data_IF_795951067514
#
_entry.id   IF_795951067514
#
_cell.length_a   1.000
_cell.length_b   1.000
_cell.length_c   1.000
_cell.angle_alpha   90.00
_cell.angle_beta   90.00
_cell.angle_gamma   90.00
#
_symmetry.space_group_name_H-M   'P 1'
#
loop_
_entity.id
_entity.type
_entity.pdbx_description
1 polymer ?
#
# COMPACT_ATOMS: atom_id res chain seq x y z
N UNK A 1 49.99 -7.99 71.90
CA UNK A 1 49.64 -8.48 70.73
C UNK A 1 49.02 -9.44 69.65
N UNK A 2 48.20 -9.16 69.67
CA UNK A 2 47.17 -10.07 68.62
C UNK A 2 46.89 -8.82 67.44
N UNK A 3 47.25 -8.62 66.30
CA UNK A 3 46.79 -8.73 64.72
C UNK A 3 45.54 -8.89 64.20
N UNK A 4 44.35 -8.51 64.21
CA UNK A 4 43.09 -8.50 63.49
C UNK A 4 43.41 -8.51 61.93
N UNK A 5 43.14 -9.35 61.18
CA UNK A 5 43.73 -10.04 59.86
C UNK A 5 42.02 -9.01 59.33
N UNK A 6 41.71 -8.03 58.55
CA UNK A 6 41.06 -7.56 58.05
C UNK A 6 41.11 -8.18 56.38
N UNK A 7 39.90 -8.89 56.10
CA UNK A 7 39.61 -9.75 54.77
C UNK A 7 39.40 -8.40 54.00
N UNK A 8 39.88 -8.33 52.94
CA UNK A 8 39.34 -7.71 51.65
C UNK A 8 37.83 -8.69 51.48
N UNK A 9 37.46 -7.80 51.05
CA UNK A 9 35.93 -8.22 50.39
C UNK A 9 35.89 -7.70 49.14
N UNK A 10 35.94 -8.71 48.37
CA UNK A 10 35.70 -8.84 46.45
C UNK A 10 34.75 -8.51 46.27
N UNK A 11 34.22 -7.48 46.17
CA UNK A 11 33.08 -7.32 45.27
C UNK A 11 32.81 -7.97 43.55
N UNK A 12 32.03 -8.42 43.25
CA UNK A 12 31.64 -8.87 41.99
C UNK A 12 31.86 -7.71 41.13
N UNK A 13 32.49 -7.50 40.43
CA UNK A 13 32.63 -6.55 38.95
C UNK A 13 31.21 -7.24 37.85
N UNK A 14 30.48 -5.84 37.74
CA UNK A 14 29.91 -6.17 36.79
C UNK A 14 30.32 -6.54 35.53
N UNK A 15 30.27 -7.85 35.04
CA UNK A 15 30.63 -7.90 33.91
C UNK A 15 29.68 -7.35 32.82
N UNK A 16 30.89 -6.98 32.12
CA UNK A 16 30.98 -5.87 30.70
C UNK A 16 30.62 -6.65 29.61
N UNK A 17 29.42 -6.17 29.07
CA UNK A 17 28.70 -6.17 27.49
C UNK A 17 29.89 -6.75 26.68
N UNK A 18 29.55 -7.48 26.16
CA UNK A 18 30.72 -7.74 24.83
C UNK A 18 30.67 -6.23 23.51
N UNK A 19 31.33 -5.82 23.95
CA UNK A 19 31.40 -4.05 22.84
C UNK A 19 32.31 -4.41 21.95
N UNK A 20 31.81 -5.37 21.26
CA UNK A 20 32.98 -5.50 19.94
C UNK A 20 32.74 -6.65 18.84
N UNK A 21 33.58 -6.60 18.43
CA UNK A 21 34.10 -8.11 17.35
C UNK A 21 33.57 -9.39 17.42
N UNK A 22 32.63 -9.94 17.08
CA UNK A 22 31.91 -11.70 17.52
C UNK A 22 32.43 -12.62 16.43
N UNK A 23 33.29 -13.50 16.71
CA UNK A 23 33.23 -14.72 16.02
C UNK A 23 32.09 -15.63 16.25
N UNK A 24 31.41 -16.30 15.21
CA UNK A 24 30.65 -17.21 14.97
C UNK A 24 31.27 -18.75 14.29
N UNK A 25 31.08 -19.70 15.04
CA UNK A 25 31.14 -20.29 14.27
C UNK A 25 29.43 -21.16 13.85
N UNK A 26 29.02 -21.39 12.77
CA UNK A 26 27.51 -22.10 12.25
C UNK A 26 27.95 -22.95 11.60
N UNK A 27 27.43 -24.36 12.38
CA UNK A 27 27.62 -25.20 11.37
C UNK A 27 28.75 -25.72 10.63
N UNK A 28 29.75 -25.12 11.86
CA UNK A 28 31.66 -25.39 10.46
C UNK A 28 31.87 -24.64 9.96
N UNK A 29 31.24 -23.42 9.76
CA UNK A 29 31.24 -21.97 9.04
C UNK A 29 31.69 -20.41 9.72
N UNK A 30 33.12 -20.30 9.84
CA UNK A 30 33.11 -18.93 10.17
C UNK A 30 32.32 -17.73 9.81
N UNK A 31 31.54 -17.01 10.66
CA UNK A 31 30.99 -15.71 11.05
C UNK A 31 31.70 -14.50 11.80
N UNK A 32 31.96 -13.48 11.39
CA UNK A 32 32.82 -12.43 11.94
C UNK A 32 32.10 -11.39 11.74
N UNK A 33 30.99 -10.69 12.85
CA UNK A 33 30.55 -9.58 12.78
C UNK A 33 30.60 -9.03 14.00
N UNK A 34 29.39 -7.72 14.22
CA UNK A 34 29.95 -7.20 15.75
C UNK A 34 28.57 -7.60 16.38
N UNK A 35 28.72 -7.59 17.97
CA UNK A 35 27.29 -7.73 18.37
C UNK A 35 26.01 -6.83 18.26
N UNK A 36 26.77 -5.73 18.23
CA UNK A 36 25.31 -4.71 17.57
C UNK A 36 24.37 -5.13 16.65
N UNK A 37 25.24 -5.47 15.71
CA UNK A 37 24.55 -6.41 14.54
C UNK A 37 23.11 -7.37 14.79
N UNK A 38 23.86 -8.45 15.56
CA UNK A 38 23.00 -9.50 15.78
C UNK A 38 22.65 -8.88 17.07
N UNK A 39 22.30 -8.30 17.77
CA UNK A 39 21.42 -7.82 19.16
C UNK A 39 20.11 -6.90 18.42
N UNK A 40 20.50 -6.31 17.41
CA UNK A 40 19.29 -5.13 17.09
C UNK A 40 18.12 -6.38 16.32
N UNK A 41 18.69 -7.35 16.05
CA UNK A 41 17.35 -8.49 15.13
C UNK A 41 16.91 -8.94 15.88
N UNK A 42 17.59 -10.00 16.96
CA UNK A 42 17.43 -11.20 17.56
C UNK A 42 17.41 -11.01 19.13
N UNK A 43 16.79 -11.38 19.58
CA UNK A 43 16.30 -11.78 20.88
C UNK A 43 17.33 -12.88 21.44
N UNK A 44 17.43 -13.90 20.81
CA UNK A 44 18.75 -14.93 20.95
C UNK A 44 19.53 -14.30 21.11
N UNK A 45 20.15 -13.69 20.40
CA UNK A 45 21.77 -13.26 20.49
C UNK A 45 21.56 -11.83 21.36
N UNK A 46 20.50 -10.85 21.83
CA UNK A 46 20.19 -10.44 22.86
C UNK A 46 20.56 -10.48 24.21
N UNK A 47 19.72 -11.94 24.71
CA UNK A 47 20.34 -12.44 25.70
C UNK A 47 21.73 -13.24 25.44
N UNK A 48 22.13 -14.19 24.84
CA UNK A 48 23.51 -14.70 25.13
C UNK A 48 24.22 -14.26 24.97
N UNK A 49 24.48 -12.46 24.52
CA UNK A 49 25.46 -11.62 24.58
C UNK A 49 25.37 -10.58 25.97
N UNK A 50 24.11 -10.76 26.49
CA UNK A 50 23.43 -9.72 27.84
C UNK A 50 24.48 -9.92 28.77
N UNK A 51 25.42 -10.76 28.70
CA UNK A 51 26.59 -11.36 30.46
C UNK A 51 26.09 -12.16 31.02
N UNK A 52 25.19 -12.81 30.93
CA UNK A 52 24.24 -13.80 31.92
C UNK A 52 24.97 -15.07 31.63
N UNK A 53 25.65 -15.11 30.13
CA UNK A 53 26.34 -16.80 29.64
C UNK A 53 27.08 -16.62 29.07
N UNK A 54 28.04 -16.13 30.11
CA UNK A 54 29.54 -16.25 30.28
C UNK A 54 29.91 -17.63 30.54
N UNK A 55 29.64 -18.22 28.96
CA UNK A 55 30.62 -19.50 29.01
C UNK A 55 32.05 -19.46 29.24
N UNK A 56 33.04 -19.40 29.76
CA UNK A 56 34.18 -19.84 29.47
C UNK A 56 35.13 -19.68 28.36
N UNK A 57 35.52 -18.05 28.31
CA UNK A 57 36.39 -18.15 27.49
C UNK A 57 36.88 -17.90 26.15
N UNK A 58 35.73 -18.58 25.68
CA UNK A 58 35.97 -18.79 24.22
C UNK A 58 35.54 -17.87 23.04
N UNK A 59 36.50 -17.61 22.21
CA UNK A 59 36.58 -16.32 21.55
C UNK A 59 35.81 -16.35 20.51
N UNK A 60 35.49 -17.55 20.30
CA UNK A 60 34.39 -17.76 18.92
C UNK A 60 32.80 -18.80 19.74
N UNK A 61 31.78 -18.20 19.18
CA UNK A 61 30.60 -18.92 19.49
C UNK A 61 30.07 -19.54 18.44
N UNK A 62 29.57 -20.93 18.94
CA UNK A 62 29.77 -22.50 17.96
C UNK A 62 27.74 -22.74 18.06
N UNK A 63 26.84 -22.39 16.89
CA UNK A 63 25.97 -22.79 16.62
C UNK A 63 25.44 -23.59 15.84
N UNK A 64 25.07 -24.50 16.01
CA UNK A 64 24.59 -25.87 15.04
C UNK A 64 23.37 -25.71 14.31
N UNK A 65 23.31 -25.31 13.22
CA UNK A 65 22.64 -24.56 12.75
C UNK A 65 23.19 -24.41 11.08
N UNK A 66 22.24 -24.31 9.99
CA UNK A 66 22.86 -23.90 9.03
C UNK A 66 23.31 -22.43 8.61
N UNK A 67 24.66 -22.75 7.72
CA UNK A 67 25.38 -21.51 7.60
C UNK A 67 24.78 -20.54 6.67
N UNK A 68 23.72 -21.24 5.40
CA UNK A 68 23.55 -20.53 4.30
C UNK A 68 22.71 -20.08 4.61
N UNK A 69 21.76 -20.84 5.35
CA UNK A 69 20.39 -19.69 6.12
C UNK A 69 20.74 -18.80 6.62
N UNK A 70 21.95 -18.90 7.47
CA UNK A 70 22.58 -17.71 8.42
C UNK A 70 23.27 -16.65 7.83
N UNK A 71 23.85 -17.04 6.59
CA UNK A 71 24.59 -15.95 6.10
C UNK A 71 23.44 -14.99 5.45
N UNK A 72 21.71 -15.44 4.67
CA UNK A 72 21.39 -14.55 4.71
C UNK A 72 20.59 -13.97 5.31
N UNK A 73 20.06 -14.81 6.54
CA UNK A 73 19.74 -13.74 8.23
C UNK A 73 20.49 -12.94 8.07
N UNK A 74 22.49 -12.79 8.45
CA UNK A 74 23.06 -12.05 8.69
C UNK A 74 23.37 -10.96 7.99
N UNK A 75 22.87 -10.85 6.66
CA UNK A 75 22.61 -9.58 5.62
C UNK A 75 21.44 -8.95 5.76
N UNK A 76 20.31 -9.64 6.43
CA UNK A 76 19.10 -8.75 6.98
C UNK A 76 19.88 -8.09 8.02
N UNK A 77 20.10 -8.72 8.95
CA UNK A 77 20.57 -7.89 10.34
C UNK A 77 21.14 -6.95 9.91
N UNK A 78 22.30 -6.62 8.78
CA UNK A 78 23.28 -5.79 8.52
C UNK A 78 22.34 -4.50 7.73
N UNK A 79 21.52 -4.44 7.15
CA UNK A 79 20.63 -3.68 5.85
C UNK A 79 19.37 -3.55 6.67
N UNK A 80 18.70 -4.01 7.54
CA UNK A 80 17.36 -4.26 7.86
C UNK A 80 16.36 -4.66 6.85
N UNK A 81 16.74 -5.51 6.09
CA UNK A 81 16.00 -5.69 5.00
C UNK A 81 16.41 -6.86 4.22
N UNK A 82 15.23 -7.99 3.95
CA UNK A 82 15.45 -9.12 2.94
C UNK A 82 15.11 -9.42 1.98
N UNK A 83 15.50 -9.45 0.96
CA UNK A 83 14.82 -9.63 -0.67
C UNK A 83 14.33 -11.31 -0.41
N UNK A 84 12.41 -11.19 -0.59
CA UNK A 84 11.70 -12.85 -0.71
C UNK A 84 12.45 -13.65 -1.38
N UNK A 85 13.15 -13.38 -2.68
CA UNK A 85 13.71 -14.63 -3.22
C UNK A 85 14.73 -15.21 -3.22
N UNK A 86 15.52 -14.45 -1.47
CA UNK A 86 16.37 -15.07 -0.61
C UNK A 86 16.11 -15.79 0.73
N UNK A 87 14.92 -15.90 0.84
CA UNK A 87 14.19 -16.55 1.94
C UNK A 87 13.62 -17.79 1.64
N UNK A 88 13.93 -18.92 2.34
CA UNK A 88 13.43 -20.28 1.89
C UNK A 88 13.14 -20.92 3.57
N UNK A 89 12.61 -22.10 3.13
CA UNK A 89 12.09 -22.71 4.45
C UNK A 89 12.90 -22.71 5.92
N UNK A 90 14.44 -23.02 5.23
CA UNK A 90 15.27 -22.97 6.43
C UNK A 90 15.64 -21.64 6.90
N UNK A 91 15.90 -20.44 6.54
CA UNK A 91 15.66 -19.05 6.30
C UNK A 91 14.55 -19.01 7.17
N UNK A 92 13.64 -19.20 7.23
CA UNK A 92 12.08 -18.75 8.24
C UNK A 92 12.46 -19.58 9.54
N UNK A 93 12.54 -21.16 9.58
CA UNK A 93 13.07 -21.84 10.42
C UNK A 93 13.79 -21.47 11.22
N UNK A 94 15.12 -20.38 11.15
CA UNK A 94 16.37 -20.75 11.69
C UNK A 94 15.98 -18.77 12.39
N UNK A 95 15.24 -18.16 11.66
CA UNK A 95 14.40 -16.35 11.88
C UNK A 95 13.60 -16.99 13.41
N UNK A 96 12.83 -18.03 13.47
CA UNK A 96 12.16 -18.49 14.32
C UNK A 96 13.11 -18.67 15.47
N UNK A 97 14.09 -19.72 15.18
CA UNK A 97 14.62 -19.88 16.10
C UNK A 97 15.67 -18.71 16.75
N UNK A 98 16.30 -17.94 16.30
CA UNK A 98 16.85 -16.84 16.44
C UNK A 98 15.84 -15.34 17.25
N UNK A 99 14.76 -15.90 17.56
CA UNK A 99 13.49 -15.09 17.94
C UNK A 99 13.80 -13.65 17.23
N UNK A 100 13.40 -14.16 15.77
CA UNK A 100 13.51 -12.28 14.85
C UNK A 100 12.25 -11.56 14.51
N UNK A 101 11.42 -12.01 15.53
CA UNK A 101 9.89 -11.04 15.69
C UNK A 101 9.75 -10.14 14.18
N UNK A 102 10.44 -8.99 14.02
CA UNK A 102 9.94 -8.13 13.21
C UNK A 102 10.28 -8.88 11.39
N UNK A 103 10.97 -9.78 11.79
CA UNK A 103 10.93 -10.44 10.22
C UNK A 103 10.05 -11.35 10.55
N UNK A 104 9.58 -12.72 11.61
CA UNK A 104 8.21 -13.37 11.64
C UNK A 104 6.94 -12.61 11.41
N UNK A 105 7.02 -11.46 12.22
CA UNK A 105 5.58 -10.40 11.89
C UNK A 105 4.95 -10.42 10.05
N UNK A 106 5.81 -9.88 9.56
CA UNK A 106 5.99 -9.30 8.61
C UNK A 106 6.07 -10.61 7.49
N UNK A 107 6.75 -11.56 7.94
CA UNK A 107 6.26 -12.97 7.14
C UNK A 107 4.86 -13.42 7.05
N UNK A 108 4.44 -13.61 8.35
CA UNK A 108 2.69 -13.81 8.72
C UNK A 108 2.16 -12.93 7.96
N UNK A 109 2.00 -11.80 8.04
CA UNK A 109 1.36 -10.64 7.53
C UNK A 109 1.34 -11.08 6.04
N UNK A 110 2.05 -11.26 5.35
CA UNK A 110 2.53 -11.49 3.65
C UNK A 110 1.55 -12.93 3.53
N UNK A 111 2.27 -13.60 4.34
CA UNK A 111 1.44 -15.11 4.16
C UNK A 111 -0.06 -14.94 3.59
N UNK A 112 -0.76 -14.75 4.87
CA UNK A 112 -2.06 -14.55 5.17
C UNK A 112 -2.78 -13.92 3.43
N UNK A 113 -1.88 -12.52 3.60
CA UNK A 113 -1.88 -11.83 2.06
C UNK A 113 -2.08 -12.48 1.00
N UNK A 114 -0.93 -13.34 0.78
CA UNK A 114 -1.32 -14.33 -0.53
C UNK A 114 -1.59 -15.08 -0.32
N UNK A 115 -2.25 -15.55 0.66
CA UNK A 115 -3.38 -16.59 0.58
C UNK A 115 -4.88 -16.31 0.30
N UNK A 116 -4.70 -14.97 -0.23
CA UNK A 116 -6.15 -14.01 -0.31
C UNK A 116 -7.00 -13.90 0.61
N UNK A 117 -6.34 -14.54 2.09
CA UNK A 117 -7.38 -14.37 3.21
C UNK A 117 -6.86 -13.10 4.12
N UNK A 118 -6.07 -12.32 3.57
CA UNK A 118 -5.88 -10.77 3.79
C UNK A 118 -7.53 -10.00 3.31
N UNK A 119 -8.26 -9.83 3.57
CA UNK A 119 -8.49 -8.89 4.94
C UNK A 119 -9.88 -9.93 5.10
N UNK A 120 -10.04 -10.84 5.99
CA UNK A 120 -11.71 -10.83 6.74
C UNK A 120 -11.21 -9.95 8.32
N UNK A 121 -10.69 -9.37 8.05
CA UNK A 121 -10.15 -8.22 9.05
C UNK A 121 -9.86 -7.09 8.72
N UNK A 122 -10.83 -6.22 9.23
CA UNK A 122 -11.14 -4.67 8.51
C UNK A 122 -9.36 -4.29 8.29
N UNK A 123 -9.88 -2.96 7.14
CA UNK A 123 -8.71 -2.09 6.71
C UNK A 123 -7.70 -1.34 7.83
N UNK A 124 -8.58 -1.40 9.14
CA UNK A 124 -7.90 -1.19 10.20
C UNK A 124 -7.14 -1.86 11.46
N UNK A 125 -7.32 -2.98 10.85
CA UNK A 125 -7.15 -3.71 12.07
C UNK A 125 -5.47 -3.64 11.96
N UNK A 126 -4.57 -4.07 13.38
CA UNK A 126 -3.37 -3.83 14.01
C UNK A 126 -2.71 -4.94 13.28
N UNK A 127 -1.05 -4.73 13.11
CA UNK A 127 -0.25 -6.30 12.51
C UNK A 127 -0.19 -7.10 13.58
N UNK A 128 -0.31 -6.78 14.84
CA UNK A 128 -0.48 -7.73 16.05
C UNK A 128 -1.76 -8.34 15.79
N UNK A 129 -2.92 -7.77 15.46
CA UNK A 129 -4.13 -8.80 14.98
C UNK A 129 -3.87 -9.54 13.41
N UNK A 130 -3.45 -9.18 12.99
CA UNK A 130 -3.18 -10.09 11.54
C UNK A 130 -2.25 -11.14 11.99
N UNK A 131 -0.95 -10.97 13.01
CA UNK A 131 0.15 -11.90 13.19
C UNK A 131 -0.76 -12.97 14.21
N UNK A 132 -1.59 -12.67 15.06
CA UNK A 132 -2.37 -13.05 16.03
C UNK A 132 -3.18 -14.31 15.18
N UNK A 133 -4.37 -13.82 14.16
CA UNK A 133 -4.95 -14.58 13.42
C UNK A 133 -4.78 -15.39 12.99
N UNK A 134 -2.84 -15.02 12.26
CA UNK A 134 -2.30 -16.57 11.26
C UNK A 134 -2.13 -17.09 12.29
N UNK A 135 -1.69 -16.80 13.34
CA UNK A 135 -1.14 -17.79 14.12
C UNK A 135 -1.98 -18.95 14.61
N UNK A 136 -3.04 -18.22 15.64
CA UNK A 136 -4.40 -18.99 15.36
C UNK A 136 -4.80 -20.40 14.21
N UNK A 137 -4.95 -20.03 13.00
CA UNK A 137 -5.51 -20.92 11.85
C UNK A 137 -4.07 -21.90 11.41
N UNK A 138 -3.15 -21.45 11.30
CA UNK A 138 -2.28 -22.33 10.90
C UNK A 138 -0.79 -22.37 12.15
N UNK A 139 -1.09 -22.18 13.54
CA UNK A 139 -0.30 -22.71 14.61
C UNK A 139 1.00 -21.97 14.30
N UNK A 140 1.79 -21.05 13.82
CA UNK A 140 2.86 -20.25 13.48
C UNK A 140 3.78 -20.91 11.93
N UNK A 141 4.69 -20.22 12.04
CA UNK A 141 5.20 -20.29 10.50
C UNK A 141 5.88 -21.79 10.36
N UNK A 142 6.12 -22.71 11.71
CA UNK A 142 6.97 -24.01 11.51
C UNK A 142 5.65 -24.92 10.85
N UNK A 143 4.38 -25.16 11.29
CA UNK A 143 3.45 -25.95 11.50
C UNK A 143 2.91 -25.32 10.12
N UNK A 144 2.80 -23.66 9.25
CA UNK A 144 2.37 -23.51 8.06
C UNK A 144 3.45 -24.00 6.91
N UNK A 145 4.83 -24.06 7.05
CA UNK A 145 5.73 -24.80 6.67
C UNK A 145 5.37 -26.34 6.22
N UNK A 146 5.40 -26.91 7.09
CA UNK A 146 4.68 -28.05 7.20
C UNK A 146 3.16 -28.49 6.48
N UNK A 147 2.59 -27.82 6.32
CA UNK A 147 1.38 -27.74 5.83
C UNK A 147 1.51 -27.45 4.29
N UNK A 148 2.36 -27.42 3.57
CA UNK A 148 3.00 -27.03 2.27
C UNK A 148 2.32 -25.35 2.32
N UNK A 149 2.43 -24.42 3.05
CA UNK A 149 1.67 -23.14 2.35
C UNK A 149 2.82 -22.07 2.34
N UNK A 150 4.11 -22.78 2.05
CA UNK A 150 5.32 -22.01 2.11
C UNK A 150 5.54 -21.83 0.32
N UNK A 151 4.97 -22.55 -0.41
CA UNK A 151 5.33 -21.77 -2.23
C UNK A 151 3.81 -19.80 -2.03
N UNK A 152 2.90 -20.53 -1.20
CA UNK A 152 1.95 -19.38 -1.11
C UNK A 152 2.67 -17.47 -0.27
N UNK A 153 4.14 -18.28 0.74
CA UNK A 153 4.84 -17.20 1.25
C UNK A 153 5.33 -16.20 -0.44
N UNK A 154 6.12 -17.31 -1.14
CA UNK A 154 7.27 -16.45 -2.35
C UNK A 154 5.82 -16.70 -3.00
N UNK A 155 4.88 -16.79 -3.67
CA UNK A 155 3.85 -16.49 -4.43
C UNK A 155 3.30 -14.92 -4.21
N UNK A 156 4.24 -14.00 -4.65
CA UNK A 156 3.92 -12.71 -5.73
C UNK A 156 3.67 -12.96 -6.48
N UNK A 157 2.05 -13.79 -6.39
CA UNK A 157 1.77 -14.68 -7.91
C UNK A 157 2.06 -14.23 -9.33
N UNK A 158 3.02 -14.95 -9.81
CA UNK A 158 3.82 -14.24 -11.10
C UNK A 158 2.99 -15.23 -12.07
N UNK A 159 2.11 -15.79 -12.08
CA UNK A 159 1.08 -16.57 -13.03
C UNK A 159 -0.90 -16.33 -12.71
N UNK A 160 -0.93 -15.99 -11.65
CA UNK A 160 -2.32 -15.24 -11.12
C UNK A 160 -2.14 -13.78 -11.53
N UNK A 161 -2.08 -13.52 -12.71
CA UNK A 161 -3.14 -12.24 -13.50
C UNK A 161 -3.53 -11.51 -11.71
N UNK A 162 -2.21 -10.64 -11.72
CA UNK A 162 -2.34 -9.46 -10.71
C UNK A 162 -3.92 -9.45 -9.77
N UNK A 163 -4.14 -9.58 -8.51
CA UNK A 163 -5.33 -9.63 -8.01
C UNK A 163 -5.68 -8.63 -7.84
N UNK A 164 -6.73 -7.44 -8.78
CA UNK A 164 -6.67 -6.45 -8.87
C UNK A 164 -8.07 -6.35 -8.30
N UNK A 165 -8.27 -5.41 -7.22
CA UNK A 165 -9.54 -5.03 -7.16
C UNK A 165 -9.70 -3.90 -7.82
N UNK A 166 -11.27 -4.54 -8.84
CA UNK A 166 -11.57 -3.33 -9.42
C UNK A 166 -12.94 -2.31 -9.30
N UNK A 167 -12.41 -1.14 -9.65
CA UNK A 167 -13.53 -0.39 -9.61
C UNK A 167 -14.31 -0.04 -10.62
N UNK A 168 -15.72 -0.10 -10.99
CA UNK A 168 -16.42 0.69 -11.84
C UNK A 168 -16.97 1.93 -12.01
N UNK A 169 -16.65 2.75 -12.49
CA UNK A 169 -17.36 3.98 -12.34
C UNK A 169 -18.82 3.97 -13.36
N UNK A 170 -20.14 3.49 -13.48
CA UNK A 170 -21.41 3.67 -13.81
C UNK A 170 -21.84 4.68 -14.62
N UNK A 171 -22.31 4.86 -15.30
CA UNK A 171 -22.85 5.97 -16.01
C UNK A 171 -24.45 5.29 -15.88
N UNK A 172 -25.50 5.99 -15.23
CA UNK A 172 -27.02 5.20 -15.45
C UNK A 172 -27.69 6.48 -16.34
N UNK A 173 -28.16 6.03 -17.44
CA UNK A 173 -29.26 6.83 -18.04
C UNK A 173 -29.41 7.95 -17.67
N UNK A 174 -27.91 9.14 -17.59
CA UNK A 174 -28.48 10.62 -17.45
C UNK A 174 -28.20 11.64 -16.22
N UNK A 175 -28.48 10.49 -14.79
CA UNK A 175 -29.31 10.81 -13.49
C UNK A 175 -28.21 10.89 -12.11
N UNK A 176 -26.85 9.27 -12.60
CA UNK A 176 -26.46 8.83 -11.36
C UNK A 176 -25.40 8.14 -11.70
N UNK A 177 -23.95 8.67 -11.28
CA UNK A 177 -22.99 8.30 -10.96
C UNK A 177 -22.72 7.12 -10.31
N UNK A 178 -22.26 6.22 -10.11
CA UNK A 178 -22.34 5.49 -8.95
C UNK A 178 -20.76 4.50 -9.19
N UNK A 179 -19.48 5.06 -8.36
CA UNK A 179 -18.46 4.34 -8.38
C UNK A 179 -19.02 3.34 -7.39
N UNK A 180 -18.64 1.62 -7.99
CA UNK A 180 -18.56 0.35 -7.52
C UNK A 180 -16.93 -0.10 -7.34
N UNK A 181 -16.90 -0.35 -5.81
CA UNK A 181 -15.55 -0.83 -5.99
C UNK A 181 -15.62 -2.73 -5.13
N UNK A 182 -15.10 -2.72 -6.26
CA UNK A 182 -15.47 -4.92 -6.08
C UNK A 182 -14.18 -5.31 -5.13
N UNK A 183 -14.66 -5.03 -3.66
CA UNK A 183 -13.26 -5.39 -2.93
C UNK A 183 -13.69 -7.01 -2.38
N UNK A 184 -12.83 -7.65 -2.89
CA UNK A 184 -12.99 -9.56 -1.78
C UNK A 184 -14.20 -10.43 -2.69
N UNK A 185 -15.40 -10.79 -1.97
CA UNK A 185 -15.91 -11.85 -2.42
C UNK A 185 -17.00 -11.38 -2.01
N UNK A 186 -17.74 -9.86 -1.09
CA UNK A 186 -18.82 -9.38 -0.90
C UNK A 186 -19.48 -8.30 -1.80
N UNK A 187 -20.55 -8.49 -2.04
CA UNK A 187 -21.33 -7.16 -2.68
C UNK A 187 -20.32 -6.20 -3.29
N UNK A 188 -20.62 -5.29 -4.26
CA UNK A 188 -19.52 -4.10 -4.53
C UNK A 188 -19.65 -2.93 -3.72
N UNK A 189 -19.42 -2.40 -3.05
CA UNK A 189 -19.52 -0.94 -2.40
C UNK A 189 -19.82 0.08 -3.28
N UNK A 190 -21.58 0.55 -3.30
CA UNK A 190 -21.45 1.73 -4.06
C UNK A 190 -21.62 2.35 -3.47
N UNK A 191 -20.76 4.06 -4.30
CA UNK A 191 -21.11 5.36 -3.73
C UNK A 191 -21.51 6.20 -4.95
N UNK A 192 -22.20 6.87 -4.28
CA UNK A 192 -23.22 7.81 -5.24
C UNK A 192 -22.06 9.05 -5.27
N UNK A 193 -21.50 9.24 -6.82
CA UNK A 193 -20.94 10.72 -6.42
C UNK A 193 -20.86 10.84 -7.97
N UNK A 194 -21.18 12.30 -8.28
CA UNK A 194 -20.46 12.76 -9.48
C UNK A 194 -19.38 12.31 -10.66
N UNK A 195 -19.21 12.25 -11.74
CA UNK A 195 -18.21 11.82 -12.70
C UNK A 195 -16.26 12.15 -12.12
N UNK A 196 -16.29 13.33 -11.79
CA UNK A 196 -14.71 13.81 -11.53
C UNK A 196 -14.76 13.21 -9.87
N UNK A 197 -15.68 13.20 -8.94
CA UNK A 197 -16.06 12.50 -7.58
C UNK A 197 -15.69 11.39 -7.60
N UNK A 198 -16.39 10.44 -8.23
CA UNK A 198 -15.99 9.08 -9.22
C UNK A 198 -14.39 9.07 -9.07
N UNK A 199 -13.86 9.71 -10.42
CA UNK A 199 -12.28 9.20 -10.56
C UNK A 199 -11.33 9.70 -9.78
N UNK A 200 -11.76 10.50 -8.77
CA UNK A 200 -10.73 11.44 -7.89
C UNK A 200 -10.75 10.41 -6.86
N UNK A 201 -11.37 10.45 -6.11
CA UNK A 201 -11.90 9.09 -5.29
C UNK A 201 -11.00 7.83 -5.51
N UNK A 202 -11.71 7.76 -6.55
CA UNK A 202 -11.12 5.67 -6.77
C UNK A 202 -9.38 6.47 -6.40
N UNK A 203 -8.73 7.21 -7.47
CA UNK A 203 -7.43 7.57 -7.75
C UNK A 203 -7.23 7.40 -6.22
N UNK A 204 -7.64 8.73 -5.59
CA UNK A 204 -6.81 9.23 -4.48
C UNK A 204 -7.05 7.38 -3.21
N UNK A 205 -7.73 6.57 -3.77
CA UNK A 205 -8.15 5.12 -3.23
C UNK A 205 -7.11 3.92 -3.66
N UNK A 206 -6.20 4.85 -4.64
CA UNK A 206 -4.76 4.00 -5.04
C UNK A 206 -5.35 3.18 -6.46
N UNK A 207 -6.92 3.60 -7.37
CA UNK A 207 -7.20 2.78 -8.40
C UNK A 207 -6.76 3.61 -9.41
N UNK A 208 -6.50 2.85 -10.59
CA UNK A 208 -5.75 3.87 -11.80
C UNK A 208 -6.47 3.12 -12.92
N UNK A 209 -6.86 3.56 -14.39
CA UNK A 209 -7.85 3.56 -15.17
C UNK A 209 -7.08 2.58 -16.01
N UNK A 210 -7.64 1.28 -16.28
CA UNK A 210 -7.18 0.58 -17.48
C UNK A 210 -7.47 1.17 -18.75
N UNK A 211 -6.58 1.46 -19.93
CA UNK A 211 -6.18 2.14 -20.66
C UNK A 211 -6.84 1.09 -21.70
N UNK A 212 -7.95 0.45 -21.39
CA UNK A 212 -9.11 0.17 -22.02
C UNK A 212 -10.47 0.53 -21.86
N UNK A 213 -10.99 1.37 -22.49
CA UNK A 213 -12.16 1.71 -22.35
C UNK A 213 -12.73 0.45 -23.15
N UNK A 214 -13.53 -0.76 -22.29
CA UNK A 214 -13.82 -1.42 -22.39
C UNK A 214 -15.44 -1.36 -22.73
N UNK A 215 -16.10 -0.90 -23.80
CA UNK A 215 -17.64 -0.95 -23.61
C UNK A 215 -17.98 -2.40 -23.90
N UNK A 216 -18.01 -3.10 -22.51
CA UNK A 216 -19.02 -4.47 -22.14
C UNK A 216 -20.29 -3.83 -22.57
N UNK A 217 -20.62 -4.26 -23.88
CA UNK A 217 -22.33 -4.53 -24.02
C UNK A 217 -22.73 -5.67 -22.74
N UNK A 218 -23.62 -4.92 -21.61
CA UNK A 218 -23.78 -5.99 -20.28
C UNK A 218 -24.84 -6.73 -20.30
N UNK A 219 -25.15 -7.29 -21.61
CA UNK A 219 -25.95 -8.75 -22.29
C UNK A 219 -25.37 -9.98 -21.03
N UNK A 220 -24.62 -9.98 -20.92
CA UNK A 220 -24.05 -11.39 -19.89
C UNK A 220 -24.70 -11.04 -18.63
N UNK A 221 -24.31 -10.17 -17.84
CA UNK A 221 -24.45 -10.29 -16.15
C UNK A 221 -26.20 -10.40 -15.83
N UNK A 222 -27.19 -10.65 -16.69
CA UNK A 222 -28.34 -10.81 -16.31
C UNK A 222 -29.88 -9.66 -15.39
N UNK A 223 -28.59 -8.39 -15.06
CA UNK A 223 -29.92 -7.84 -14.66
C UNK A 223 -29.51 -6.40 -14.39
N UNK A 224 -30.10 -5.38 -14.49
CA UNK A 224 -30.57 -4.15 -14.23
C UNK A 224 -30.09 -2.78 -15.04
N UNK A 225 -29.15 -3.07 -15.95
CA UNK A 225 -29.11 -1.64 -16.41
C UNK A 225 -28.91 -1.53 -17.81
N UNK A 226 -29.61 -2.07 -19.05
CA UNK A 226 -29.20 -1.30 -20.56
C UNK A 226 -29.06 -0.20 -20.67
N UNK A 227 -27.44 0.15 -21.40
CA UNK A 227 -26.61 0.89 -21.43
C UNK A 227 -26.04 2.11 -20.94
N UNK A 228 -25.33 1.29 -19.79
CA UNK A 228 -24.08 1.95 -18.97
C UNK A 228 -23.03 1.49 -19.64
N UNK A 229 -21.91 2.74 -20.49
CA UNK A 229 -20.89 2.94 -20.33
C UNK A 229 -20.07 2.42 -18.78
N UNK A 230 -19.18 1.77 -18.63
CA UNK A 230 -18.39 1.00 -17.74
C UNK A 230 -16.96 2.03 -17.98
N UNK A 231 -16.55 2.81 -17.27
CA UNK A 231 -15.10 2.78 -16.82
C UNK A 231 -14.38 1.81 -16.18
N UNK A 232 -13.56 1.04 -16.09
CA UNK A 232 -12.57 -0.06 -15.49
C UNK A 232 -11.81 0.75 -14.81
N UNK A 233 -11.52 0.81 -13.82
CA UNK A 233 -10.41 0.96 -12.34
C UNK A 233 -9.76 -0.13 -11.93
N UNK A 234 -8.55 -0.37 -12.16
CA UNK A 234 -7.97 -1.60 -11.46
C UNK A 234 -6.90 -0.81 -10.42
N UNK A 235 -6.94 -1.43 -8.85
CA UNK A 235 -5.75 -1.05 -7.99
C UNK A 235 -5.15 -2.40 -7.61
N UNK A 236 -4.17 -2.69 -7.56
CA UNK A 236 -3.42 -3.68 -7.31
C UNK A 236 -3.98 -4.25 -5.36
N UNK A 237 -4.73 -5.67 -5.00
CA UNK A 237 -4.83 -5.31 -4.01
C UNK A 237 -3.68 -4.85 -2.67
N UNK A 238 -2.12 -5.45 -2.99
CA UNK A 238 -1.16 -5.29 -1.96
C UNK A 238 -1.04 -4.46 -1.98
N UNK A 239 -1.41 -3.41 -2.95
CA UNK A 239 -0.80 -1.86 -2.56
C UNK A 239 -0.80 -1.31 -0.91
N UNK A 240 -2.41 -2.13 -0.04
CA UNK A 240 -1.98 -0.95 1.25
C UNK A 240 -1.17 -1.56 1.76
N UNK A 241 -0.90 -2.85 1.68
CA UNK A 241 0.02 -3.71 2.55
C UNK A 241 1.52 -4.06 2.52
N UNK A 242 1.59 -3.03 1.05
CA UNK A 242 3.24 -2.48 0.88
C UNK A 242 3.90 -1.88 2.20
N UNK A 243 2.70 -0.76 2.76
CA UNK A 243 3.12 0.05 4.16
C UNK A 243 3.99 -0.93 5.08
N UNK A 244 2.99 -2.15 5.61
CA UNK A 244 3.20 -2.87 6.88
C UNK A 244 4.39 -3.53 6.89
N UNK A 245 4.83 -3.94 5.71
CA UNK A 245 6.14 -4.74 5.52
C UNK A 245 7.75 -4.16 5.01
N UNK A 246 6.93 -2.78 4.12
CA UNK A 246 8.25 -2.70 3.61
C UNK A 246 8.90 -1.95 4.09
N UNK A 247 9.23 -2.18 5.18
CA UNK A 247 10.95 -1.94 6.26
C UNK A 247 11.55 -3.05 6.23
N UNK A 248 10.85 -4.22 5.68
CA UNK A 248 11.61 -5.82 6.08
C UNK A 248 11.80 -6.59 4.73
N UNK A 249 10.96 -5.99 3.83
CA UNK A 249 10.85 -7.37 2.67
C UNK A 249 11.48 -5.99 1.29
N UNK A 250 12.59 -6.15 0.76
CA UNK A 250 13.36 -5.14 -0.30
C UNK A 250 11.77 -5.65 -1.28
N UNK A 251 11.75 -4.11 -1.73
CA UNK A 251 10.67 -4.23 -2.92
C UNK A 251 11.52 -4.76 -4.21
N UNK A 252 10.48 -5.44 -4.84
CA UNK A 252 10.75 -5.76 -6.11
C UNK A 252 11.30 -5.50 -6.91
N UNK A 253 11.66 -5.25 -8.46
CA UNK A 253 11.64 -4.06 -9.42
C UNK A 253 10.17 -3.80 -10.21
N UNK A 254 9.47 -5.00 -9.68
CA UNK A 254 8.06 -4.48 -10.38
C UNK A 254 7.11 -3.71 -9.19
N UNK A 255 7.78 -3.86 -7.82
CA UNK A 255 7.39 -2.98 -6.50
C UNK A 255 7.46 -1.74 -6.92
N UNK A 256 8.62 -1.34 -7.48
CA UNK A 256 9.59 -0.14 -8.01
C UNK A 256 9.03 0.47 -9.03
N UNK A 257 8.46 -0.59 -9.82
CA UNK A 257 8.22 -0.17 -11.41
C UNK A 257 6.36 0.34 -10.73
N UNK A 258 5.97 -0.43 -10.35
CA UNK A 258 4.19 -0.24 -9.79
C UNK A 258 4.97 1.44 -8.89
N UNK A 259 4.92 1.51 -7.97
CA UNK A 259 5.55 3.10 -7.16
C UNK A 259 5.99 4.26 -8.08
N UNK A 260 6.47 3.24 -9.16
CA UNK A 260 6.96 4.87 -10.10
C UNK A 260 5.50 5.44 -11.22
N UNK A 261 4.84 4.09 -10.98
CA UNK A 261 3.69 4.10 -12.61
C UNK A 261 2.30 4.36 -11.44
N UNK A 262 2.58 4.49 -10.24
CA UNK A 262 1.53 4.74 -9.50
C UNK A 262 1.52 6.47 -9.58
N UNK A 263 2.04 7.18 -10.74
CA UNK A 263 1.79 8.73 -10.90
C UNK A 263 0.52 8.95 -10.72
N UNK A 264 -0.26 9.37 -9.34
CA UNK A 264 -1.72 9.46 -9.01
C UNK A 264 -2.29 10.40 -9.80
N UNK A 265 -2.97 10.12 -10.76
CA UNK A 265 -3.79 11.55 -11.12
C UNK A 265 -4.89 12.10 -10.89
N UNK A 266 -4.42 13.90 -10.53
CA UNK A 266 -5.72 14.52 -9.93
C UNK A 266 -6.83 14.97 -11.21
N UNK A 267 -7.91 15.50 -11.53
CA UNK A 267 -8.63 15.92 -12.30
C UNK A 267 -9.06 17.09 -11.61
N UNK A 268 -9.21 18.21 -12.49
CA UNK A 268 -9.76 19.48 -12.32
C UNK A 268 -10.81 19.69 -13.19
N UNK A 269 -11.81 20.19 -13.39
CA UNK A 269 -13.02 20.44 -14.86
C UNK A 269 -12.99 22.13 -14.44
N UNK A 270 -12.29 22.88 -15.51
CA UNK A 270 -12.62 24.19 -15.41
C UNK A 270 -13.55 24.70 -16.61
N UNK A 271 -14.51 25.41 -15.76
CA UNK A 271 -15.78 26.08 -16.48
C UNK A 271 -15.71 27.73 -16.94
N UNK A 272 -15.73 27.58 -18.48
CA UNK A 272 -15.81 28.98 -19.22
C UNK A 272 -17.03 29.65 -19.42
N UNK A 273 -17.16 30.66 -18.81
CA UNK A 273 -18.63 31.13 -19.49
C UNK A 273 -18.46 31.74 -21.11
N UNK A 274 -19.36 32.25 -21.43
CA UNK A 274 -19.37 33.14 -22.67
C UNK A 274 -18.11 34.25 -23.11
N UNK A 275 -17.32 34.82 -22.33
CA UNK A 275 -16.65 35.33 -22.76
C UNK A 275 -15.11 34.46 -22.98
N UNK A 276 -14.98 33.52 -22.90
CA UNK A 276 -13.94 32.23 -22.56
C UNK A 276 -13.24 32.29 -21.33
N UNK A 277 -13.53 33.46 -20.09
CA UNK A 277 -13.12 33.10 -18.82
C UNK A 277 -13.67 31.78 -18.05
N UNK A 278 -12.79 31.65 -17.51
CA UNK A 278 -13.44 30.47 -16.45
C UNK A 278 -13.69 31.37 -14.83
N UNK A 279 -15.12 30.76 -14.56
CA UNK A 279 -16.00 31.05 -13.83
C UNK A 279 -15.68 30.44 -12.60
N UNK A 280 -15.51 28.98 -12.77
CA UNK A 280 -15.82 28.04 -11.66
C UNK A 280 -14.62 27.27 -12.06
N UNK A 281 -14.45 26.46 -10.75
CA UNK A 281 -13.74 24.82 -10.57
C UNK A 281 -13.88 23.86 -10.40
N UNK A 282 -14.06 22.68 -11.07
CA UNK A 282 -14.66 21.62 -9.85
C UNK A 282 -13.37 20.66 -9.41
N UNK A 283 -12.44 20.43 -8.42
CA UNK A 283 -11.59 19.98 -7.81
C UNK A 283 -11.44 19.17 -6.98
N UNK A 284 -10.50 17.88 -6.94
CA UNK A 284 -10.24 17.71 -5.61
C UNK A 284 -10.60 17.85 -4.17
N UNK A 285 -11.60 16.80 -3.73
CA UNK A 285 -11.34 17.61 -2.25
C UNK A 285 -11.28 17.90 -1.20
N UNK A 286 -9.69 17.89 -1.44
CA UNK A 286 -8.66 18.63 -0.60
C UNK A 286 -8.37 19.66 -0.67
N UNK A 287 -9.05 20.77 -2.10
CA UNK A 287 -9.16 21.83 -2.02
C UNK A 287 -10.40 23.04 -2.11
N UNK A 288 -11.34 21.90 -0.70
CA UNK A 288 -12.36 22.60 -0.37
C UNK A 288 -12.07 23.33 1.11
N UNK A 289 -11.81 24.48 1.68
CA UNK A 289 -12.80 25.08 2.58
C UNK A 289 -13.62 24.13 3.14
N UNK A 290 -14.25 23.78 3.09
CA UNK A 290 -15.31 22.94 3.80
C UNK A 290 -14.55 21.24 3.78
N UNK A 291 -14.82 20.88 5.61
CA UNK A 291 -14.24 20.14 6.23
C UNK A 291 -15.17 18.44 6.08
N UNK A 292 -16.13 18.91 5.63
CA UNK A 292 -17.15 17.36 5.38
C UNK A 292 -17.07 16.96 3.75
N UNK A 293 -16.77 18.25 2.58
CA UNK A 293 -16.02 17.99 1.45
C UNK A 293 -14.60 17.28 2.07
N UNK A 294 -13.77 17.76 2.08
CA UNK A 294 -12.54 17.19 2.34
C UNK A 294 -11.96 15.75 2.47
N UNK A 295 -12.70 15.81 3.69
CA UNK A 295 -12.92 14.11 4.32
C UNK A 295 -13.64 13.33 3.39
N UNK A 296 -14.33 13.49 2.02
CA UNK A 296 -14.82 12.82 1.65
C UNK A 296 -14.06 12.27 0.30
N UNK A 297 -13.42 11.26 0.12
CA UNK A 297 -12.73 10.80 -1.43
C UNK A 297 -13.56 11.35 -2.46
N UNK A 298 -14.71 10.83 -1.96
CA UNK A 298 -15.64 11.31 -3.58
C UNK A 298 -16.17 12.55 -3.55
N UNK A 299 -16.02 13.54 -2.47
CA UNK A 299 -16.11 15.31 -2.72
C UNK A 299 -15.73 15.40 -3.96
N UNK A 300 -16.07 16.89 -4.11
CA UNK A 300 -16.15 17.60 -5.10
C UNK A 300 -15.61 19.16 -5.02
N UNK A 301 -14.63 19.92 -4.78
CA UNK A 301 -14.60 21.04 -4.34
C UNK A 301 -14.76 21.98 -5.15
N UNK A 302 -15.60 23.17 -5.08
CA UNK A 302 -16.17 24.39 -5.84
C UNK A 302 -15.15 25.47 -5.90
N UNK A 303 -14.23 25.85 -6.43
CA UNK A 303 -13.66 27.04 -6.32
C UNK A 303 -14.30 28.21 -7.25
N UNK A 304 -14.97 28.96 -6.28
CA UNK A 304 -15.27 30.16 -7.28
C UNK A 304 -15.45 31.20 -5.62
N UNK A 305 -14.63 32.68 -6.17
CA UNK A 305 -14.47 32.97 -7.83
C UNK A 305 -12.89 32.20 -7.72
N UNK A 306 -12.92 31.83 -8.81
CA UNK A 306 -11.30 31.75 -9.70
C UNK A 306 -9.95 31.94 -9.45
N UNK A 307 -9.23 32.01 -8.44
CA UNK A 307 -8.33 32.95 -8.58
C UNK A 307 -6.88 32.89 -9.83
N UNK A 308 -6.72 34.14 -10.41
CA UNK A 308 -6.00 33.87 -11.39
C UNK A 308 -4.60 32.44 -11.05
N UNK A 309 -4.22 32.39 -11.69
CA UNK A 309 -3.28 31.41 -12.15
C UNK A 309 -3.58 29.94 -11.35
N UNK A 310 -4.64 29.60 -11.05
CA UNK A 310 -4.63 28.93 -9.78
C UNK A 310 -4.23 27.28 -10.33
N UNK A 311 -4.57 26.65 -11.55
CA UNK A 311 -4.09 26.08 -12.35
C UNK A 311 -2.48 25.62 -12.51
N UNK A 312 -1.98 26.41 -12.19
CA UNK A 312 -0.63 26.27 -12.43
C UNK A 312 0.09 26.48 -10.75
N UNK A 313 -0.64 27.42 -10.23
CA UNK A 313 0.30 27.59 -8.66
C UNK A 313 0.03 25.95 -8.49
N UNK A 314 -1.21 25.18 -8.36
CA UNK A 314 -1.68 23.68 -7.83
C UNK A 314 -0.65 22.46 -8.87
N UNK A 315 -0.09 22.99 -9.80
CA UNK A 315 0.33 21.48 -11.13
C UNK A 315 -0.27 21.29 -11.81
N UNK A 316 -1.79 21.49 -12.24
CA UNK A 316 -2.74 21.30 -13.42
C UNK A 316 -2.01 21.43 -14.31
N UNK A 317 -1.80 20.52 -15.45
CA UNK A 317 -1.54 20.99 -17.13
C UNK A 317 -2.36 20.28 -17.83
N UNK A 318 -2.52 20.41 -18.84
CA UNK A 318 -3.44 20.17 -20.07
C UNK A 318 -2.87 19.02 -20.39
N UNK A 319 -3.88 17.38 -20.41
CA UNK A 319 -3.55 16.09 -20.58
C UNK A 319 -2.61 15.50 -21.58
N UNK A 320 -1.32 14.94 -21.44
CA UNK A 320 -0.29 14.66 -22.44
C UNK A 320 -0.91 13.75 -23.25
N UNK A 321 -2.03 12.75 -22.61
CA UNK A 321 -2.56 11.84 -23.50
C UNK A 321 -4.20 12.31 -24.21
N UNK A 322 -3.71 13.41 -25.24
CA UNK A 322 -5.25 14.55 -26.08
C UNK A 322 -5.68 13.22 -26.95
N UNK A 323 -5.74 11.87 -27.03
CA UNK A 323 -5.92 10.94 -28.04
C UNK A 323 -7.02 10.03 -27.60
N UNK A 324 -7.15 9.92 -26.04
CA UNK A 324 -8.03 9.21 -25.24
C UNK A 324 -9.36 9.87 -24.43
N UNK A 325 -8.88 10.13 -24.32
CA UNK A 325 -10.28 11.63 -23.79
C UNK A 325 -11.03 11.56 -25.03
N UNK A 326 -11.83 10.84 -25.44
CA UNK A 326 -13.22 11.56 -26.42
C UNK A 326 -13.30 12.56 -26.32
N UNK A 327 -13.64 13.22 -28.22
CA UNK A 327 -14.00 14.66 -28.34
C UNK A 327 -15.46 14.80 -27.50
N UNK A 328 -15.87 14.98 -26.48
CA UNK A 328 -16.69 15.48 -25.98
C UNK A 328 -17.19 17.12 -26.20
N UNK A 329 -16.05 17.45 -26.86
CA UNK A 329 -15.63 18.93 -27.50
C UNK A 329 -16.48 19.20 -28.84
N UNK A 330 -16.33 18.06 -29.64
CA UNK A 330 -16.26 18.62 -30.94
C UNK A 330 -18.16 18.02 -31.45
N UNK A 331 -18.34 17.11 -30.65
CA UNK A 331 -19.80 16.82 -31.13
C UNK A 331 -20.73 18.23 -29.97
N UNK A 332 -21.33 18.92 -30.80
CA UNK A 332 -22.43 19.83 -30.47
C UNK A 332 -23.22 18.79 -29.45
N UNK A 333 -22.97 19.41 -28.21
CA UNK A 333 -24.07 18.73 -27.19
C UNK A 333 -24.97 18.46 -27.48
N UNK A 334 -26.23 18.15 -27.46
CA UNK A 334 -27.98 17.73 -27.69
C UNK A 334 -27.79 17.70 -25.94
N UNK A 335 -28.68 18.69 -25.32
CA UNK A 335 -27.58 19.14 -24.35
C UNK A 335 -28.29 19.24 -22.80
N UNK A 336 -28.84 18.05 -22.93
CA UNK A 336 -29.66 17.38 -21.91
C UNK A 336 -29.06 16.10 -21.52
N UNK A 337 -28.31 15.54 -21.93
CA UNK A 337 -27.38 14.16 -21.59
C UNK A 337 -26.37 13.87 -20.79
N UNK A 338 -25.34 15.27 -21.01
CA UNK A 338 -23.82 15.13 -20.57
C UNK A 338 -23.82 14.93 -19.11
N UNK A 339 -23.16 13.76 -17.85
CA UNK A 339 -22.88 13.85 -16.72
C UNK A 339 -22.43 14.69 -16.17
N UNK A 340 -21.02 15.29 -16.85
CA UNK A 340 -19.94 16.32 -16.47
C UNK A 340 -21.15 17.68 -16.10
N UNK A 341 -21.95 17.77 -16.93
CA UNK A 341 -22.60 19.28 -17.06
C UNK A 341 -23.67 19.00 -15.54
N UNK A 342 -24.32 18.08 -15.56
CA UNK A 342 -25.29 17.90 -14.26
C UNK A 342 -24.27 17.90 -13.23
N UNK A 343 -23.24 17.29 -12.97
CA UNK A 343 -22.79 18.17 -11.62
C UNK A 343 -22.11 19.36 -11.78
N UNK A 344 -21.73 19.82 -12.62
CA UNK A 344 -21.51 21.01 -12.72
C UNK A 344 -22.74 22.20 -12.10
N UNK A 345 -23.95 22.06 -12.83
CA UNK A 345 -25.10 22.54 -12.66
C UNK A 345 -25.79 22.33 -11.31
N UNK A 346 -25.57 20.97 -10.78
CA UNK A 346 -25.91 20.67 -9.31
C UNK A 346 -25.16 21.24 -8.04
N UNK A 347 -23.57 21.65 -8.72
CA UNK A 347 -22.54 22.21 -7.42
C UNK A 347 -22.80 23.12 -7.56
N UNK A 348 -22.48 23.99 -9.04
CA UNK A 348 -22.58 25.62 -8.67
C UNK A 348 -23.61 26.41 -8.48
N UNK A 349 -24.42 26.64 -7.43
CA UNK A 349 -25.63 27.44 -7.24
C UNK A 349 -25.70 28.31 -8.58
N UNK A 350 -25.20 28.93 -8.85
CA UNK A 350 -25.56 30.19 -9.55
C UNK A 350 -25.54 30.06 -11.14
N UNK A 351 -25.75 28.72 -12.11
CA UNK A 351 -25.53 28.23 -12.93
C UNK A 351 -27.13 27.84 -13.34
N UNK A 352 -27.48 28.75 -14.46
CA UNK A 352 -29.04 28.17 -15.03
C UNK A 352 -28.15 27.51 -16.07
N UNK A 353 -28.58 26.32 -16.07
CA UNK A 353 -27.95 25.56 -17.46
C UNK A 353 -28.20 26.10 -18.85
N UNK A 354 -28.84 26.58 -19.45
CA UNK A 354 -29.90 26.88 -20.47
C UNK A 354 -28.88 27.88 -21.32
N UNK A 355 -27.81 28.86 -20.80
CA UNK A 355 -27.65 29.90 -21.41
C UNK A 355 -26.10 30.54 -21.45
N UNK A 356 -25.18 29.76 -20.15
CA UNK A 356 -24.03 30.29 -19.54
C UNK A 356 -22.73 29.56 -19.64
N UNK A 357 -22.89 27.93 -20.18
CA UNK A 357 -21.79 27.28 -20.54
C UNK A 357 -21.47 27.44 -21.81
N UNK A 358 -20.44 27.63 -21.58
CA UNK A 358 -19.68 28.15 -23.21
C UNK A 358 -18.77 26.52 -23.91
N UNK A 359 -18.06 26.06 -22.43
CA UNK A 359 -16.55 25.28 -22.59
C UNK A 359 -16.45 24.79 -21.26
N UNK A 360 -15.90 23.98 -21.25
CA UNK A 360 -15.11 23.39 -20.41
C UNK A 360 -14.09 22.60 -20.80
N UNK A 361 -13.05 22.83 -19.72
CA UNK A 361 -11.62 22.44 -19.98
C UNK A 361 -11.28 21.48 -18.92
N UNK A 362 -11.02 19.95 -19.35
CA UNK A 362 -9.77 19.39 -18.02
C UNK A 362 -8.76 19.27 -17.82
N UNK A 363 -8.28 19.52 -16.97
CA UNK A 363 -6.72 19.31 -16.76
C UNK A 363 -6.53 18.69 -15.70
N UNK A 364 -5.51 17.51 -15.33
CA UNK A 364 -4.71 17.12 -14.95
C UNK A 364 -3.18 17.62 -13.91
N UNK A 365 -3.04 17.21 -12.95
CA UNK A 365 -1.75 16.71 -11.72
C UNK A 365 -1.46 15.70 -11.93
N UNK A 366 -0.23 15.31 -11.52
CA UNK A 366 0.61 14.55 -11.26
C UNK A 366 0.64 14.64 -9.89
N UNK A 367 0.56 13.97 -8.60
CA UNK A 367 0.67 13.68 -6.77
C UNK A 367 1.95 12.98 -6.63
#
# INVERSE_FOLDING_TARGET
>A
MASVEMGESVQPMAKRPRCGRVALDVGGVKFVTSASTLTSNSHYFAALLSGDWAESGDEELYIDQDPAAFKVLLDYMRSGMIKVAKVDENVLLLAEFLGMETLMSATKIRWLVNLGRGPSLSDDSSDEEIVAAFDEEYGGINKAIGAGLFPSFLAMDLESKCQYEVAEVAMVQGNALVAREFVGREGPIETQCGPLGAINGLCSKGYVRTGKDEIIDDFDRGDRFPGVQLQYLRRRKYIQLLPRTEHVFAPSDEDRQVKSTLTRFQYAHFIENNGGEVDAILAPPEFSSDEVVRSDPFGVAVIQPVPPCWAESNGFVKPKLYHEVHSISDAVIEREECPVLKEIVEKVESYNILDSVYGYIILEREI
#
